data_IF_935683571747
#
_entry.id   IF_935683571747
#
_cell.length_a   1.000
_cell.length_b   1.000
_cell.length_c   1.000
_cell.angle_alpha   90.00
_cell.angle_beta   90.00
_cell.angle_gamma   90.00
#
_symmetry.space_group_name_H-M   'P 1'
#
loop_
_entity.id
_entity.type
_entity.pdbx_description
1 polymer ?
#
# COMPACT_ATOMS: atom_id res chain seq x y z
N UNK A 1 19.76 -4.62 21.10
CA UNK A 1 18.36 -4.00 21.66
C UNK A 1 17.93 -2.97 20.53
N UNK A 2 16.82 -3.04 20.35
CA UNK A 2 16.38 -2.33 19.42
C UNK A 2 15.52 -0.98 20.14
N UNK A 3 15.62 0.27 20.14
CA UNK A 3 15.22 1.04 20.87
C UNK A 3 13.82 0.77 20.85
N UNK A 4 13.00 0.78 22.23
CA UNK A 4 11.83 0.84 22.29
C UNK A 4 11.55 1.93 22.27
N UNK A 5 10.66 2.61 21.32
CA UNK A 5 9.50 4.01 21.23
C UNK A 5 10.74 5.13 20.74
N UNK A 6 11.19 5.30 19.55
CA UNK A 6 11.69 6.47 18.43
C UNK A 6 10.31 7.82 18.23
N UNK A 7 9.29 7.48 18.49
CA UNK A 7 8.47 8.16 18.49
C UNK A 7 7.83 8.97 18.80
N UNK A 8 8.48 10.25 18.58
CA UNK A 8 8.67 11.79 19.64
C UNK A 8 6.70 11.90 19.63
N UNK A 9 5.88 12.40 21.19
CA UNK A 9 5.22 12.75 21.50
C UNK A 9 4.90 14.44 21.68
N UNK A 10 3.85 14.95 21.22
CA UNK A 10 3.62 16.31 20.87
C UNK A 10 2.23 16.43 22.23
N UNK A 11 2.72 17.68 22.54
CA UNK A 11 1.43 18.09 23.92
C UNK A 11 1.27 19.44 22.81
N UNK A 12 -0.45 19.05 23.13
CA UNK A 12 -0.73 20.33 22.25
C UNK A 12 -1.90 21.08 23.70
N UNK A 13 -1.87 22.33 24.38
CA UNK A 13 -2.09 22.97 24.70
C UNK A 13 -3.05 23.36 24.31
N UNK A 14 -4.61 23.21 24.98
CA UNK A 14 -5.76 24.15 24.37
C UNK A 14 -6.79 24.67 25.62
N UNK A 15 -7.25 25.62 25.48
CA UNK A 15 -7.85 25.84 26.40
C UNK A 15 -9.15 25.01 27.81
N UNK A 16 -8.94 24.06 26.98
CA UNK A 16 -9.68 23.12 27.87
C UNK A 16 -8.41 21.75 28.46
N UNK A 17 -7.55 21.94 28.55
CA UNK A 17 -5.96 21.47 28.70
C UNK A 17 -5.24 20.59 28.05
N UNK A 18 -4.41 20.05 28.18
CA UNK A 18 -3.28 19.32 27.50
C UNK A 18 -4.24 17.79 26.88
N UNK A 19 -3.25 17.83 25.66
CA UNK A 19 -3.31 16.54 24.93
C UNK A 19 -2.10 15.67 24.44
N UNK A 20 -1.61 14.82 24.42
CA UNK A 20 -0.42 14.59 23.76
C UNK A 20 -0.96 13.77 23.03
N UNK A 21 0.17 13.55 21.70
CA UNK A 21 -0.25 13.11 20.15
C UNK A 21 1.44 12.10 19.79
N UNK A 22 1.08 11.06 19.10
CA UNK A 22 2.36 11.21 18.20
C UNK A 22 2.29 10.96 17.26
N UNK A 23 3.64 11.76 16.70
CA UNK A 23 3.91 12.24 15.24
C UNK A 23 2.86 11.95 13.84
N UNK A 24 2.65 10.46 13.97
CA UNK A 24 1.72 9.82 13.30
C UNK A 24 -0.06 10.41 13.77
N UNK A 25 -0.19 10.64 14.38
CA UNK A 25 -1.65 10.49 14.98
C UNK A 25 -2.06 12.34 14.29
N UNK A 26 -0.55 12.83 14.70
CA UNK A 26 -0.84 14.59 13.71
C UNK A 26 -0.59 14.61 12.33
N UNK A 27 0.26 13.28 11.77
CA UNK A 27 -0.26 13.31 10.14
C UNK A 27 -1.58 13.01 10.17
N UNK A 28 -2.15 12.13 10.66
CA UNK A 28 -3.42 11.24 10.42
C UNK A 28 -4.50 12.75 10.76
N UNK A 29 -4.56 13.74 11.65
CA UNK A 29 -5.17 14.68 11.59
C UNK A 29 -5.34 15.66 10.29
N UNK A 30 -4.22 15.60 9.43
CA UNK A 30 -3.93 16.31 8.35
C UNK A 30 -4.27 15.23 6.92
N UNK A 31 -4.74 13.97 7.29
CA UNK A 31 -5.11 12.75 6.56
C UNK A 31 -4.04 12.47 5.58
N UNK A 32 -2.97 12.28 6.40
CA UNK A 32 -1.91 11.74 6.03
C UNK A 32 -1.47 10.65 6.73
N UNK A 33 -1.39 9.06 5.62
CA UNK A 33 -1.30 7.63 6.29
C UNK A 33 -0.46 7.39 5.83
N UNK A 34 0.46 6.83 6.62
CA UNK A 34 2.07 6.39 6.38
C UNK A 34 2.36 4.66 6.29
N UNK A 35 2.63 4.46 4.96
CA UNK A 35 2.82 2.80 4.56
C UNK A 35 4.00 2.53 4.93
N UNK A 36 5.03 2.43 6.05
CA UNK A 36 6.33 2.56 6.18
C UNK A 36 6.62 0.95 6.31
N UNK A 37 6.64 -0.01 6.47
CA UNK A 37 6.76 -1.35 6.62
C UNK A 37 6.11 -2.19 5.65
N UNK A 38 6.71 -3.35 5.65
CA UNK A 38 6.26 -4.71 4.72
C UNK A 38 4.69 -4.72 5.00
N UNK A 39 4.17 -5.43 4.08
CA UNK A 39 2.49 -5.38 3.98
C UNK A 39 1.87 -6.67 4.84
N UNK A 40 1.63 -6.65 6.10
CA UNK A 40 1.11 -7.90 6.65
C UNK A 40 -0.32 -7.69 6.57
N UNK A 41 -1.03 -8.97 7.62
CA UNK A 41 -2.72 -8.98 7.80
C UNK A 41 -3.02 -7.61 8.93
N UNK A 42 -1.86 -7.06 9.86
CA UNK A 42 -1.85 -5.95 10.92
C UNK A 42 -2.07 -4.43 10.62
N UNK A 43 -0.93 -4.66 9.44
CA UNK A 43 -0.45 -3.29 8.84
C UNK A 43 -1.47 -3.25 8.13
N UNK A 44 -1.73 -3.75 7.33
CA UNK A 44 -3.73 -3.82 6.30
C UNK A 44 -4.28 -3.07 6.97
N UNK A 45 -4.82 -3.62 8.26
CA UNK A 45 -5.67 -3.42 8.82
C UNK A 45 -5.62 -2.32 9.65
N UNK A 46 -4.50 -1.61 10.28
CA UNK A 46 -4.53 -0.34 10.23
C UNK A 46 -4.57 0.72 10.04
N UNK A 47 -3.96 0.41 7.88
CA UNK A 47 -4.35 1.41 7.04
C UNK A 47 -5.89 1.79 6.86
N UNK A 48 -6.46 0.25 6.85
CA UNK A 48 -7.93 0.14 6.19
C UNK A 48 -8.67 1.27 7.17
N UNK A 49 -8.41 0.98 8.17
CA UNK A 49 -9.18 1.55 9.62
C UNK A 49 -8.96 3.17 9.37
N UNK A 50 -7.60 3.41 9.33
CA UNK A 50 -7.16 4.95 8.81
C UNK A 50 -8.04 5.41 7.54
N UNK A 51 -7.68 5.02 6.60
CA UNK A 51 -9.15 5.05 5.40
C UNK A 51 -10.10 5.60 5.51
N UNK A 52 -11.17 4.36 5.85
CA UNK A 52 -12.76 4.50 6.72
C UNK A 52 -12.73 5.52 7.92
N UNK A 53 -11.59 5.94 8.77
CA UNK A 53 -11.70 6.74 9.39
C UNK A 53 -11.88 8.41 8.87
N UNK A 54 -10.75 8.25 7.95
CA UNK A 54 -10.54 9.58 7.31
C UNK A 54 -11.68 9.74 6.42
N UNK A 55 -12.08 9.23 5.82
CA UNK A 55 -13.40 8.55 4.42
C UNK A 55 -14.63 9.19 5.42
N UNK A 56 -14.81 9.02 6.42
CA UNK A 56 -16.10 8.84 7.22
C UNK A 56 -15.71 10.90 7.98
N UNK A 57 -14.91 11.01 8.12
CA UNK A 57 -14.99 12.34 8.65
C UNK A 57 -14.96 13.62 7.72
N UNK A 58 -14.70 13.35 6.08
CA UNK A 58 -14.35 14.39 5.34
C UNK A 58 -14.41 13.28 4.05
N UNK A 59 -15.99 13.00 3.02
CA UNK A 59 -15.53 12.29 2.23
C UNK A 59 -15.14 13.19 0.73
N UNK A 60 -15.14 14.38 0.79
CA UNK A 60 -14.65 15.33 -0.16
C UNK A 60 -13.31 15.39 0.02
N UNK A 61 -12.61 15.46 0.89
CA UNK A 61 -11.09 15.90 1.54
C UNK A 61 -10.64 14.84 0.77
N UNK A 62 -9.43 15.37 0.35
CA UNK A 62 -8.42 14.00 -0.40
C UNK A 62 -7.42 13.25 1.09
N UNK A 63 -7.22 12.10 0.80
CA UNK A 63 -6.50 11.27 1.80
C UNK A 63 -4.83 11.02 0.47
N UNK A 64 -3.80 11.26 1.57
CA UNK A 64 -2.56 11.16 1.15
C UNK A 64 -1.75 10.03 1.80
N UNK A 65 -1.80 9.01 0.59
CA UNK A 65 -1.13 7.81 1.28
C UNK A 65 0.19 7.52 0.93
N UNK A 66 1.36 7.67 1.56
CA UNK A 66 3.08 7.78 1.42
C UNK A 66 3.07 6.46 1.12
N UNK A 67 4.24 5.86 1.05
CA UNK A 67 4.68 4.70 0.95
C UNK A 67 5.99 4.10 0.45
N UNK A 68 6.53 3.97 1.31
CA UNK A 68 8.25 3.37 1.23
C UNK A 68 8.09 1.49 2.06
N UNK A 69 7.13 1.17 1.13
CA UNK A 69 7.08 -0.17 1.71
C UNK A 69 7.97 -1.47 0.39
N UNK A 70 8.62 -2.37 1.26
CA UNK A 70 9.38 -3.50 0.27
C UNK A 70 8.21 -4.48 -0.06
N UNK A 71 6.84 -4.25 -0.09
CA UNK A 71 5.63 -4.83 -0.58
C UNK A 71 5.58 -6.28 0.61
N UNK A 72 4.80 -7.10 0.39
CA UNK A 72 4.67 -8.13 1.47
C UNK A 72 3.56 -9.12 1.00
N UNK A 73 2.29 -9.23 2.04
CA UNK A 73 1.25 -10.41 1.56
C UNK A 73 0.17 -9.59 0.41
N UNK A 74 -0.09 -10.83 -0.93
CA UNK A 74 -0.87 -10.61 -1.49
C UNK A 74 -2.28 -10.34 -1.05
N UNK A 75 -3.33 -10.72 -0.68
CA UNK A 75 -4.11 -10.68 0.17
C UNK A 75 -4.43 -9.48 1.24
N UNK A 76 -3.54 -9.06 1.78
CA UNK A 76 -3.50 -7.71 2.40
C UNK A 76 -3.36 -6.49 1.62
N UNK A 77 -2.84 -6.68 0.91
CA UNK A 77 -2.46 -5.89 -0.27
C UNK A 77 -3.74 -5.46 -1.09
N UNK A 78 -4.29 -6.61 -1.27
CA UNK A 78 -5.70 -6.01 -1.90
C UNK A 78 -6.71 -5.97 -1.16
N UNK A 79 -6.11 -6.24 -0.12
CA UNK A 79 -7.73 -5.35 0.96
C UNK A 79 -7.29 -3.87 1.36
N UNK A 80 -6.28 -3.58 1.36
CA UNK A 80 -5.77 -2.21 1.41
C UNK A 80 -6.55 -1.29 -0.32
N UNK A 81 -6.01 -2.17 -1.28
CA UNK A 81 -6.59 -1.76 -2.77
C UNK A 81 -7.95 -1.17 -2.81
N UNK A 82 -8.80 -2.71 -2.70
CA UNK A 82 -10.31 -2.45 -2.72
C UNK A 82 -10.53 -1.32 -1.49
N UNK A 83 -10.05 -1.05 -0.38
CA UNK A 83 -10.56 -0.33 0.03
C UNK A 83 -10.31 1.45 -0.38
N UNK A 84 -9.30 1.57 -0.73
CA UNK A 84 -8.79 2.83 -1.58
C UNK A 84 -10.09 2.82 -2.61
N UNK A 85 -10.39 1.93 -3.71
CA UNK A 85 -11.50 1.91 -4.78
C UNK A 85 -13.43 2.08 -4.20
N UNK A 86 -12.80 1.93 -2.95
CA UNK A 86 -14.30 1.47 -2.00
C UNK A 86 -14.87 3.42 -1.80
N UNK A 87 -13.90 3.89 -1.12
CA UNK A 87 -13.72 5.32 -0.59
C UNK A 87 -14.56 6.15 -1.47
N UNK A 88 -15.12 7.43 -0.69
CA UNK A 88 -15.94 8.21 -1.63
C UNK A 88 -14.41 9.43 -1.70
N UNK A 89 -13.75 9.65 -0.77
CA UNK A 89 -12.50 10.74 -0.64
C UNK A 89 -11.69 10.14 -1.74
N UNK A 90 -10.97 10.79 -2.52
CA UNK A 90 -9.96 10.45 -3.27
C UNK A 90 -8.61 10.16 -2.65
N UNK A 91 -8.05 9.29 -2.86
CA UNK A 91 -6.90 8.85 -2.19
C UNK A 91 -5.38 9.02 -3.34
N UNK A 92 -4.60 10.05 -2.91
CA UNK A 92 -3.14 10.42 -3.49
C UNK A 92 -2.44 9.25 -2.95
N UNK A 93 -1.38 8.99 -4.13
CA UNK A 93 -0.35 8.22 -3.48
C UNK A 93 0.94 8.49 -3.78
N UNK A 94 1.84 8.28 -3.00
CA UNK A 94 3.09 9.14 -2.96
C UNK A 94 4.41 8.42 -2.46
N UNK A 95 5.30 7.57 -3.55
CA UNK A 95 6.39 6.69 -3.17
C UNK A 95 7.51 7.76 -3.05
N UNK A 96 7.60 7.42 -1.51
CA UNK A 96 8.71 7.79 -0.60
C UNK A 96 10.29 6.81 -0.37
N UNK A 97 11.48 7.02 -1.28
CA UNK A 97 12.32 5.91 -0.79
C UNK A 97 12.18 4.91 -1.31
N UNK A 98 11.68 3.69 -0.98
CA UNK A 98 11.49 3.00 -2.06
C UNK A 98 10.38 2.10 -1.97
N UNK A 99 9.71 1.21 -2.75
CA UNK A 99 8.60 1.09 -3.13
C UNK A 99 8.23 -0.14 -4.19
N UNK A 100 8.08 -1.38 -3.85
CA UNK A 100 8.50 -2.48 -4.47
C UNK A 100 7.13 -3.37 -4.55
N UNK A 101 6.85 -4.16 -5.07
CA UNK A 101 5.99 -5.36 -5.28
C UNK A 101 4.34 -5.25 -5.05
N UNK A 102 3.96 -5.63 -4.38
CA UNK A 102 2.51 -4.73 -3.34
C UNK A 102 2.09 -3.48 -3.34
N UNK A 103 3.58 -3.04 -2.75
CA UNK A 103 3.78 -1.12 -2.45
C UNK A 103 3.57 -0.67 -3.74
N UNK A 104 4.07 -1.19 -5.09
CA UNK A 104 3.75 -1.10 -6.10
C UNK A 104 2.49 -0.91 -6.85
N UNK A 105 1.68 -1.63 -6.40
CA UNK A 105 0.05 -1.73 -6.61
C UNK A 105 -0.46 -0.70 -6.41
N UNK A 106 -0.03 -0.64 -5.35
CA UNK A 106 -1.03 0.60 -3.75
C UNK A 106 -0.53 1.58 -4.28
N UNK A 107 0.56 1.91 -4.86
CA UNK A 107 1.55 3.38 -5.53
C UNK A 107 0.39 3.67 -6.80
N UNK A 108 -0.11 2.48 -7.48
CA UNK A 108 -0.34 2.89 -8.83
C UNK A 108 -2.09 2.97 -8.56
N UNK A 109 -2.74 2.77 -7.48
CA UNK A 109 -3.95 2.55 -7.14
C UNK A 109 -4.67 3.80 -6.68
N UNK A 110 -3.68 4.87 -6.55
CA UNK A 110 -4.10 6.19 -6.34
C UNK A 110 -4.69 6.41 -7.63
N UNK A 111 -5.55 7.63 -7.07
CA UNK A 111 -6.86 8.68 -7.82
C UNK A 111 -5.80 8.74 -9.15
N UNK A 112 -6.65 8.83 -10.32
CA UNK A 112 -6.01 9.61 -11.83
C UNK A 112 -5.50 10.71 -10.86
N UNK A 113 -4.62 10.89 -11.52
CA UNK A 113 -3.81 12.43 -11.52
C UNK A 113 -3.10 13.00 -10.31
N UNK A 114 -3.21 11.61 -9.54
CA UNK A 114 -2.54 11.94 -8.42
C UNK A 114 -1.63 11.15 -7.56
N UNK A 115 -1.12 10.40 -8.09
CA UNK A 115 0.02 9.22 -8.07
C UNK A 115 1.81 10.28 -8.01
N UNK A 116 1.95 10.12 -7.18
CA UNK A 116 3.13 10.68 -7.19
C UNK A 116 4.71 10.30 -7.03
N UNK A 117 5.97 10.44 -6.94
CA UNK A 117 7.12 9.58 -6.68
C UNK A 117 8.11 11.08 -6.59
N UNK A 118 9.14 10.95 -5.45
CA UNK A 118 9.63 12.05 -5.23
C UNK A 118 11.15 11.62 -6.16
N UNK A 119 11.74 12.63 -6.15
CA UNK A 119 12.83 12.43 -7.26
C UNK A 119 13.96 11.54 -7.05
N UNK A 120 13.66 10.42 -5.77
CA UNK A 120 14.70 9.29 -5.71
C UNK A 120 14.19 8.23 -5.22
N UNK A 121 12.63 8.00 -5.52
CA UNK A 121 11.61 7.20 -5.25
C UNK A 121 12.44 5.86 -6.41
N UNK A 122 12.56 4.60 -6.08
CA UNK A 122 12.69 3.48 -6.67
C UNK A 122 11.53 2.90 -6.34
N UNK A 123 11.05 2.60 -7.91
CA UNK A 123 9.72 2.07 -7.87
C UNK A 123 10.07 0.89 -8.40
N UNK A 124 9.08 -0.72 -7.65
CA UNK A 124 9.92 -2.12 -8.01
C UNK A 124 8.50 -2.63 -8.30
N UNK A 125 8.72 -3.87 -9.13
CA UNK A 125 7.84 -4.99 -9.39
C UNK A 125 8.97 -6.16 -9.98
N UNK A 126 8.02 -7.34 -9.49
CA UNK A 126 8.30 -8.99 -9.91
C UNK A 126 7.06 -10.01 -9.64
N UNK A 127 7.53 -10.80 -10.10
CA UNK A 127 6.48 -12.22 -10.06
C UNK A 127 5.97 -12.20 -8.91
N UNK A 128 4.57 -13.01 -8.60
CA UNK A 128 4.10 -13.27 -7.59
C UNK A 128 4.92 -14.62 -6.82
N UNK A 129 5.59 -14.25 -5.84
CA UNK A 129 6.48 -15.51 -5.11
C UNK A 129 5.45 -16.24 -3.73
N UNK A 130 6.03 -17.29 -3.61
CA UNK A 130 5.14 -18.08 -2.52
C UNK A 130 5.92 -19.82 -3.16
N UNK A 131 5.53 -19.61 -1.29
CA UNK A 131 6.09 -20.95 -0.91
C UNK A 131 4.84 -22.67 -0.84
N UNK A 132 4.92 -23.52 -1.74
CA UNK A 132 3.80 -24.40 -1.55
C UNK A 132 4.88 -25.86 -1.40
N UNK A 133 3.69 -26.74 -0.23
CA UNK A 133 4.12 -27.66 0.18
C UNK A 133 2.70 -28.94 0.67
N UNK A 134 2.82 -30.03 0.53
CA UNK A 134 1.95 -30.84 0.75
C UNK A 134 1.61 -31.88 0.01
N UNK A 135 0.66 -33.42 -0.15
CA UNK A 135 0.50 -34.06 -1.05
C UNK A 135 0.32 -32.83 -2.75
N UNK A 136 0.52 -34.08 -3.25
CA UNK A 136 0.37 -33.93 -4.61
C UNK A 136 -0.87 -32.44 -4.97
N UNK A 137 -2.17 -33.07 -4.99
CA UNK A 137 -2.89 -32.63 -5.02
C UNK A 137 -3.43 -31.05 -4.32
N UNK A 138 -2.43 -30.64 -3.34
CA UNK A 138 -2.32 -29.63 -2.19
C UNK A 138 -1.62 -29.00 -2.85
N UNK A 139 -0.39 -29.32 -3.42
CA UNK A 139 0.17 -28.49 -4.10
C UNK A 139 -0.24 -28.15 -5.54
N UNK A 140 -0.68 -28.45 -5.59
CA UNK A 140 -1.44 -27.84 -7.58
C UNK A 140 -2.72 -27.43 -7.26
N UNK A 141 -3.30 -26.99 -5.85
CA UNK A 141 -3.90 -26.30 -5.78
C UNK A 141 -3.62 -24.92 -5.47
N UNK A 142 -2.37 -24.80 -4.14
CA UNK A 142 -1.79 -24.11 -4.37
C UNK A 142 -1.07 -23.10 -5.22
N UNK A 143 -0.87 -23.54 -6.59
CA UNK A 143 -0.33 -23.13 -7.40
C UNK A 143 -0.99 -22.71 -8.22
N UNK A 144 -2.11 -23.35 -8.35
CA UNK A 144 -3.31 -22.64 -9.59
C UNK A 144 -3.41 -21.05 -8.69
N UNK A 145 -3.71 -21.13 -7.59
CA UNK A 145 -4.06 -19.81 -6.87
C UNK A 145 -3.21 -19.18 -7.04
N UNK A 146 -1.99 -19.31 -6.96
CA UNK A 146 -0.92 -18.19 -6.89
C UNK A 146 -0.51 -17.57 -8.21
N UNK A 147 -0.54 -18.61 -9.00
CA UNK A 147 -0.74 -17.90 -10.75
C UNK A 147 -2.10 -16.78 -10.71
N UNK A 148 -3.07 -17.93 -10.08
CA UNK A 148 -4.48 -16.49 -9.75
C UNK A 148 -3.52 -15.45 -9.25
N UNK A 149 -3.46 -15.49 -8.34
CA UNK A 149 -3.01 -14.00 -7.88
C UNK A 149 -1.95 -13.20 -8.67
N UNK A 150 -0.55 -13.60 -9.49
CA UNK A 150 0.02 -13.34 -10.08
C UNK A 150 -0.99 -12.51 -11.60
N UNK A 151 -1.70 -13.41 -11.91
CA UNK A 151 -2.82 -12.37 -12.83
C UNK A 151 -3.71 -11.50 -12.88
N UNK A 152 -4.09 -11.61 -11.80
CA UNK A 152 -5.10 -10.58 -11.10
C UNK A 152 -4.13 -9.06 -10.75
N UNK A 153 -3.17 -9.23 -10.22
CA UNK A 153 -2.12 -8.05 -9.99
C UNK A 153 -1.67 -7.08 -11.18
N UNK A 154 -1.29 -8.25 -12.64
CA UNK A 154 -1.15 -7.91 -13.59
C UNK A 154 -1.99 -7.26 -14.18
N UNK A 155 -3.24 -7.71 -14.08
CA UNK A 155 -4.87 -7.03 -14.61
C UNK A 155 -4.96 -5.78 -13.71
N UNK A 156 -4.71 -5.87 -12.70
CA UNK A 156 -4.74 -4.49 -11.55
C UNK A 156 -3.56 -3.15 -12.74
N UNK A 157 -2.33 -3.82 -12.71
CA UNK A 157 -1.14 -3.04 -13.32
C UNK A 157 -1.76 -2.18 -14.24
N UNK A 158 -2.25 -2.99 -15.08
CA UNK A 158 -2.45 -2.33 -16.75
C UNK A 158 -3.63 -2.18 -17.03
N UNK A 159 -4.51 -1.63 -15.75
CA UNK A 159 -5.95 -1.25 -15.45
C UNK A 159 -5.62 0.24 -14.98
N UNK A 160 -4.59 0.59 -14.00
CA UNK A 160 -4.47 1.15 -13.52
C UNK A 160 -2.89 2.31 -14.31
N UNK A 161 -2.30 1.38 -15.47
CA UNK A 161 -1.40 2.08 -15.67
C UNK A 161 -1.70 2.55 -16.94
N UNK A 162 -2.80 1.89 -17.45
CA UNK A 162 -2.96 1.82 -19.30
C UNK A 162 -2.42 1.34 -20.21
N UNK A 163 -1.15 0.69 -19.55
CA UNK A 163 -0.45 -0.15 -20.66
C UNK A 163 -1.55 -1.60 -21.12
N UNK A 164 -0.93 -2.00 -22.38
CA UNK A 164 -1.31 -3.33 -22.26
C UNK A 164 -0.86 -4.64 -22.14
N UNK A 165 -1.70 -5.30 -21.42
CA UNK A 165 -1.07 -6.65 -20.43
C UNK A 165 -0.33 -7.27 -20.57
N UNK A 166 -0.09 -7.17 -22.21
CA UNK A 166 1.01 -8.00 -22.39
C UNK A 166 2.55 -7.41 -21.94
N UNK A 167 2.64 -5.83 -22.21
CA UNK A 167 3.61 -5.47 -21.63
C UNK A 167 4.03 -5.40 -20.14
N UNK A 168 2.81 -5.24 -19.56
CA UNK A 168 2.85 -5.98 -17.80
C UNK A 168 3.30 -7.03 -17.31
N UNK A 169 2.72 -8.11 -18.18
CA UNK A 169 3.05 -9.69 -18.39
C UNK A 169 4.30 -9.64 -18.44
N UNK A 170 5.59 -9.55 -19.44
CA UNK A 170 6.38 -9.12 -19.65
C UNK A 170 7.45 -8.37 -19.05
N UNK A 171 7.07 -6.91 -18.79
CA UNK A 171 7.85 -6.43 -17.36
C UNK A 171 7.40 -7.23 -15.89
N UNK A 172 7.18 -7.74 -15.70
CA UNK A 172 6.55 -8.77 -14.53
C UNK A 172 7.22 -9.87 -14.42
N UNK A 173 7.79 -10.68 -15.38
CA UNK A 173 8.70 -11.57 -15.55
C UNK A 173 10.00 -12.20 -14.35
N UNK A 174 10.29 -11.14 -14.04
CA UNK A 174 11.60 -10.84 -13.59
C UNK A 174 11.39 -9.40 -12.72
N UNK A 175 12.56 -9.75 -11.54
CA UNK A 175 12.64 -7.78 -10.84
C UNK A 175 13.08 -6.77 -11.96
N UNK A 176 11.83 -6.20 -11.69
CA UNK A 176 12.05 -5.44 -12.59
C UNK A 176 12.05 -3.99 -11.72
N UNK A 177 13.33 -2.78 -12.01
CA UNK A 177 13.25 -1.23 -11.53
C UNK A 177 12.99 -0.42 -11.98
N UNK A 178 12.45 0.94 -11.74
CA UNK A 178 12.35 1.78 -12.06
C UNK A 178 12.69 3.28 -11.21
N UNK A 179 12.93 4.02 -12.27
CA UNK A 179 13.30 5.43 -11.49
C UNK A 179 12.02 6.45 -11.72
#
# INVERSE_FOLDING_TARGET
MIPESLVPMVIESTGRGERAYDIYSLLLKERIIFLGTPISDQVANLIIAQLLFLDREDPEREISLYINSPGGSIYPGLAIYDTMQLLRAPVSTIAVGWTASMGTVLLSAGAKGKRYALPHATIHMHPAGGSVRGYAPDVEIQLNELLRMQRLVQMLLAKQTGQPIERIVKDFDRDYFMD
#
